data_IF_029937557838
#
_entry.id   IF_029937557838
#
_cell.length_a   1.000
_cell.length_b   1.000
_cell.length_c   1.000
_cell.angle_alpha   90.00
_cell.angle_beta   90.00
_cell.angle_gamma   90.00
#
_symmetry.space_group_name_H-M   'P 1'
#
loop_
_entity.id
_entity.type
_entity.pdbx_description
1 polymer ?
#
# COMPACT_ATOMS: atom_id res chain seq x y z
N UNK A 1 -79.35 -27.70 9.80
CA UNK A 1 -78.68 -28.47 9.27
C UNK A 1 -77.93 -27.45 7.91
N UNK A 2 -76.95 -26.92 7.45
CA UNK A 2 -75.31 -27.40 7.84
C UNK A 2 -74.60 -26.32 7.78
N UNK A 3 -73.78 -26.05 8.46
CA UNK A 3 -72.75 -25.18 8.96
C UNK A 3 -71.69 -25.00 7.60
N UNK A 4 -71.25 -24.02 7.30
CA UNK A 4 -69.97 -23.78 6.44
C UNK A 4 -69.91 -22.51 6.19
N UNK A 5 -68.26 -22.11 6.52
CA UNK A 5 -67.50 -20.91 7.04
C UNK A 5 -67.30 -19.60 6.30
N UNK A 6 -66.89 -18.98 6.39
CA UNK A 6 -66.12 -17.50 5.96
C UNK A 6 -64.40 -18.06 5.82
N UNK A 7 -64.00 -17.99 4.44
CA UNK A 7 -62.51 -18.57 4.42
C UNK A 7 -62.11 -16.86 3.71
N UNK A 8 -61.48 -16.17 5.35
CA UNK A 8 -60.19 -15.15 4.44
C UNK A 8 -59.13 -15.06 3.60
N UNK A 9 -59.41 -14.90 2.38
CA UNK A 9 -58.00 -14.89 1.57
C UNK A 9 -56.64 -13.74 2.46
N UNK A 10 -55.88 -13.73 3.06
CA UNK A 10 -54.59 -13.39 3.43
C UNK A 10 -54.02 -13.34 2.12
N UNK A 11 -53.77 -11.63 1.67
CA UNK A 11 -52.26 -11.75 0.33
C UNK A 11 -51.43 -11.82 1.11
N UNK A 12 -51.00 -12.78 0.91
CA UNK A 12 -49.33 -12.97 1.20
C UNK A 12 -48.45 -12.12 0.24
N UNK A 13 -48.29 -10.79 0.51
CA UNK A 13 -47.14 -10.50 -0.29
C UNK A 13 -45.47 -10.44 -0.32
N UNK A 14 -45.12 -11.70 -0.49
CA UNK A 14 -43.74 -11.88 -0.75
C UNK A 14 -43.32 -11.23 -1.29
N UNK A 15 -42.11 -10.40 -0.53
CA UNK A 15 -41.37 -9.45 -0.69
C UNK A 15 -40.31 -10.24 -1.10
N UNK A 16 -39.46 -10.44 -2.65
CA UNK A 16 -38.46 -10.94 -2.69
C UNK A 16 -37.37 -10.07 -1.92
N UNK A 17 -36.62 -11.14 -1.00
CA UNK A 17 -35.44 -10.30 -1.10
C UNK A 17 -34.07 -10.19 -1.99
N UNK A 18 -33.54 -9.69 -2.76
CA UNK A 18 -32.71 -9.52 -3.76
C UNK A 18 -31.75 -10.12 -2.75
N UNK A 19 -31.26 -11.22 -3.73
CA UNK A 19 -29.73 -11.45 -3.01
C UNK A 19 -28.58 -10.53 -2.97
N UNK A 20 -27.66 -9.80 -2.58
CA UNK A 20 -26.38 -8.88 -3.24
C UNK A 20 -25.59 -9.74 -3.94
N UNK A 21 -25.61 -9.30 -5.32
CA UNK A 21 -24.80 -9.23 -6.39
C UNK A 21 -23.32 -9.98 -5.70
N UNK A 22 -22.81 -11.13 -5.69
CA UNK A 22 -21.40 -11.46 -5.55
C UNK A 22 -20.26 -10.98 -6.61
N UNK A 23 -19.68 -9.82 -5.88
CA UNK A 23 -18.62 -9.51 -6.77
C UNK A 23 -18.10 -10.48 -7.85
N UNK A 24 -17.72 -10.44 -8.63
CA UNK A 24 -16.69 -11.57 -9.29
C UNK A 24 -15.02 -11.16 -8.93
N UNK A 25 -14.51 -12.37 -8.63
CA UNK A 25 -13.11 -12.64 -8.04
C UNK A 25 -11.74 -11.70 -8.94
N UNK A 26 -11.07 -11.44 -8.34
CA UNK A 26 -10.08 -10.44 -8.97
C UNK A 26 -9.13 -11.55 -10.01
N UNK A 27 -9.23 -13.04 -9.24
CA UNK A 27 -8.63 -14.40 -10.06
C UNK A 27 -9.31 -14.26 -11.42
N UNK A 28 -10.00 -14.07 -11.88
CA UNK A 28 -11.24 -13.93 -12.81
C UNK A 28 -10.12 -13.19 -14.36
N UNK A 29 -9.58 -12.07 -13.65
CA UNK A 29 -9.20 -11.28 -14.15
C UNK A 29 -7.46 -11.22 -14.91
N UNK A 30 -7.21 -11.81 -14.45
CA UNK A 30 -5.74 -12.46 -14.35
C UNK A 30 -5.88 -13.06 -15.50
N UNK A 31 -6.80 -14.34 -15.81
CA UNK A 31 -7.06 -15.17 -16.65
C UNK A 31 -7.35 -14.81 -18.31
N UNK A 32 -8.04 -13.69 -18.06
CA UNK A 32 -8.71 -13.30 -19.37
C UNK A 32 -7.57 -12.31 -20.23
N UNK A 33 -6.59 -11.81 -19.36
CA UNK A 33 -6.05 -10.82 -19.95
C UNK A 33 -4.63 -11.47 -21.11
N UNK A 34 -5.28 -12.93 -20.76
CA UNK A 34 -3.60 -13.82 -21.49
C UNK A 34 -4.34 -14.45 -22.87
N UNK A 35 -5.18 -14.10 -23.18
CA UNK A 35 -5.94 -15.33 -24.56
C UNK A 35 -5.77 -13.95 -25.99
N UNK A 36 -5.62 -12.80 -26.05
CA UNK A 36 -5.45 -12.05 -27.53
C UNK A 36 -4.45 -10.92 -27.18
N UNK A 37 -3.18 -11.67 -27.44
CA UNK A 37 -1.93 -10.64 -27.64
C UNK A 37 -1.18 -11.65 -28.62
N UNK A 38 -1.70 -10.96 -30.56
CA UNK A 38 -1.15 -11.52 -31.11
C UNK A 38 0.41 -10.64 -31.29
N UNK A 39 1.71 -11.11 -31.49
CA UNK A 39 2.83 -10.23 -30.88
C UNK A 39 3.16 -9.61 -32.27
N UNK A 40 3.51 -8.31 -31.95
CA UNK A 40 4.05 -7.79 -33.44
C UNK A 40 5.87 -7.85 -33.01
N UNK A 41 7.14 -8.08 -33.91
CA UNK A 41 8.49 -8.11 -33.87
C UNK A 41 9.21 -7.07 -33.01
N UNK A 42 9.75 -7.78 -32.36
CA UNK A 42 10.67 -6.67 -31.39
C UNK A 42 11.99 -6.15 -31.66
N UNK A 43 11.86 -4.47 -32.07
CA UNK A 43 12.72 -3.93 -31.85
C UNK A 43 13.57 -4.26 -30.69
N UNK A 44 14.69 -4.51 -30.78
CA UNK A 44 15.56 -4.97 -29.38
C UNK A 44 16.48 -3.49 -28.95
N UNK A 45 15.81 -2.18 -28.35
CA UNK A 45 16.06 -1.85 -27.25
C UNK A 45 16.15 -2.42 -26.23
N UNK A 46 17.45 -3.29 -25.59
CA UNK A 46 17.16 -3.54 -24.28
C UNK A 46 17.43 -2.21 -23.23
N UNK A 47 16.49 -2.05 -22.34
CA UNK A 47 16.22 -1.21 -21.11
C UNK A 47 16.98 -2.28 -20.32
N UNK A 48 18.18 -1.86 -20.09
CA UNK A 48 19.28 -2.38 -19.16
C UNK A 48 18.22 -2.45 -17.73
N UNK A 49 17.96 -3.94 -17.07
CA UNK A 49 17.27 -4.02 -15.79
C UNK A 49 18.11 -3.33 -14.68
N UNK A 50 18.92 -2.60 -14.74
CA UNK A 50 19.91 -1.54 -13.85
C UNK A 50 19.07 -0.69 -13.59
N UNK A 51 17.93 0.14 -14.27
CA UNK A 51 17.26 1.29 -13.91
C UNK A 51 15.70 1.03 -13.44
N UNK A 52 14.92 0.85 -12.12
CA UNK A 52 14.17 0.18 -11.77
C UNK A 52 14.04 -0.02 -10.23
N UNK A 53 13.19 -0.68 -9.95
CA UNK A 53 12.78 -1.39 -8.42
C UNK A 53 12.35 -2.72 -8.74
N UNK A 54 12.64 -3.78 -7.73
CA UNK A 54 11.96 -4.72 -7.55
C UNK A 54 10.72 -4.65 -6.12
N UNK A 55 9.77 -4.94 -6.46
CA UNK A 55 8.65 -4.28 -5.51
C UNK A 55 8.02 -5.92 -5.25
N UNK A 56 8.19 -6.53 -4.24
CA UNK A 56 7.17 -7.93 -3.27
C UNK A 56 6.01 -7.29 -2.54
N UNK A 57 4.37 -7.12 -2.47
CA UNK A 57 3.71 -7.12 -1.17
C UNK A 57 3.36 -7.66 -0.84
N UNK A 58 3.64 -8.30 0.68
CA UNK A 58 2.84 -9.10 1.60
C UNK A 58 1.91 -8.33 2.02
N UNK A 59 0.81 -7.60 1.49
CA UNK A 59 -0.81 -7.31 1.44
C UNK A 59 -0.74 -6.00 2.24
N UNK A 60 -1.77 -5.31 2.06
CA UNK A 60 -2.06 -4.41 2.93
C UNK A 60 -1.20 -2.80 2.62
N UNK A 61 -0.50 -2.79 4.22
CA UNK A 61 0.68 -2.04 3.97
C UNK A 61 2.15 -2.13 3.71
N UNK A 62 2.67 -3.53 4.44
CA UNK A 62 3.83 -4.43 3.70
C UNK A 62 4.02 -5.02 2.49
N UNK A 63 5.49 -4.46 2.31
CA UNK A 63 6.09 -4.49 1.01
C UNK A 63 7.54 -4.31 1.42
N UNK A 64 8.32 -5.29 0.03
CA UNK A 64 9.67 -4.38 0.11
C UNK A 64 9.70 -3.63 -1.22
N UNK A 65 10.88 -3.13 -1.12
CA UNK A 65 11.49 -2.76 -2.46
C UNK A 65 12.83 -2.89 -2.27
N UNK A 66 13.22 -3.04 -3.44
CA UNK A 66 15.07 -3.39 -3.96
C UNK A 66 15.80 -2.59 -5.14
N UNK A 67 16.08 -1.94 -4.69
CA UNK A 67 16.88 -0.88 -5.75
C UNK A 67 17.53 -1.60 -6.54
N UNK A 68 17.43 -1.38 -7.87
CA UNK A 68 18.08 -2.52 -9.07
C UNK A 68 19.42 -2.26 -8.89
N UNK A 69 20.07 -0.70 -8.69
CA UNK A 69 21.60 -0.52 -9.58
C UNK A 69 22.51 -0.75 -8.40
N UNK A 70 21.78 -0.29 -7.26
CA UNK A 70 22.40 -0.21 -5.40
C UNK A 70 22.33 -1.63 -4.64
N UNK A 71 21.14 -2.20 -4.97
CA UNK A 71 20.36 -3.50 -4.58
C UNK A 71 20.08 -3.25 -2.89
N UNK A 72 19.85 -1.92 -2.52
CA UNK A 72 19.46 -1.85 -1.82
C UNK A 72 17.89 -2.16 -1.47
N UNK A 73 17.54 -2.93 -0.38
CA UNK A 73 16.61 -3.80 0.61
C UNK A 73 15.65 -2.94 1.26
N UNK A 74 14.53 -2.40 1.39
CA UNK A 74 14.03 -1.52 2.15
C UNK A 74 12.30 -2.70 2.63
N UNK A 75 12.11 -2.40 3.73
CA UNK A 75 11.11 -3.54 4.12
C UNK A 75 9.84 -2.22 4.86
N UNK A 76 8.76 -2.12 4.57
CA UNK A 76 8.31 -1.12 4.73
C UNK A 76 6.94 -1.73 5.84
N UNK A 77 6.67 -1.18 6.97
CA UNK A 77 5.64 -1.56 7.56
C UNK A 77 5.18 -2.44 8.04
N UNK A 78 5.80 -3.64 8.86
CA UNK A 78 5.81 -4.97 8.62
C UNK A 78 4.86 -5.67 9.60
N UNK A 79 3.45 -6.24 8.59
CA UNK A 79 3.11 -7.35 9.54
C UNK A 79 3.17 -8.46 8.63
N UNK A 80 4.03 -9.73 9.20
CA UNK A 80 4.20 -10.57 8.63
C UNK A 80 4.09 -12.24 9.21
N UNK A 81 3.25 -12.13 10.68
CA UNK A 81 2.84 -12.85 11.42
C UNK A 81 1.67 -12.32 11.88
N UNK A 82 0.53 -13.28 12.89
CA UNK A 82 -0.19 -12.97 13.55
C UNK A 82 -1.52 -12.11 13.00
N UNK A 83 -3.02 -11.78 13.05
CA UNK A 83 -3.96 -11.07 13.09
C UNK A 83 -3.16 -9.84 13.85
N UNK A 84 -3.98 -8.64 12.62
CA UNK A 84 -4.14 -7.46 13.37
C UNK A 84 -5.19 -7.39 14.11
N UNK A 85 -4.46 -7.01 15.65
CA UNK A 85 -5.95 -6.00 16.38
C UNK A 85 -5.18 -4.46 16.98
N UNK A 86 -6.19 -3.98 17.35
CA UNK A 86 -5.68 -2.18 17.95
C UNK A 86 -5.79 -2.63 19.01
N UNK A 87 -4.75 -2.04 19.54
CA UNK A 87 -4.60 -1.48 21.61
C UNK A 87 -4.66 -3.27 22.21
N UNK A 88 -4.08 -4.42 21.15
CA UNK A 88 -4.61 -6.00 21.68
C UNK A 88 -5.63 -6.11 22.18
N UNK A 89 -6.73 -5.14 21.74
CA UNK A 89 -8.46 -5.42 21.73
C UNK A 89 -9.07 -6.34 20.67
N UNK A 90 -8.36 -7.88 20.67
CA UNK A 90 -9.30 -8.80 19.83
C UNK A 90 -10.45 -8.89 19.57
N UNK A 91 -11.47 -8.59 20.77
CA UNK A 91 -12.61 -8.95 20.59
C UNK A 91 -13.33 -7.55 20.00
N UNK A 92 -12.79 -6.60 19.73
CA UNK A 92 -13.12 -5.06 18.76
C UNK A 92 -13.06 -5.23 17.76
N UNK A 93 -11.74 -5.26 17.34
CA UNK A 93 -11.84 -5.81 15.67
C UNK A 93 -10.38 -6.80 15.66
N UNK A 94 -10.61 -7.53 14.74
CA UNK A 94 -9.50 -8.48 14.53
C UNK A 94 -9.44 -8.59 12.67
N UNK A 95 -7.97 -8.28 12.42
CA UNK A 95 -7.88 -7.60 10.59
C UNK A 95 -6.96 -9.13 10.74
N UNK A 96 -7.46 -9.78 9.19
CA UNK A 96 -6.72 -11.19 9.15
C UNK A 96 -6.57 -10.71 7.36
N UNK A 97 -4.89 -11.01 7.32
CA UNK A 97 -4.48 -11.30 5.23
C UNK A 97 -5.17 -12.69 5.18
N UNK A 98 -5.30 -11.97 3.83
CA UNK A 98 -5.99 -13.41 2.96
C UNK A 98 -4.91 -13.96 2.78
N UNK A 99 -3.55 -14.06 2.24
CA UNK A 99 -2.95 -15.42 1.81
C UNK A 99 -1.35 -14.90 3.07
N UNK A 100 -0.95 -14.00 2.93
CA UNK A 100 0.19 -14.13 3.92
C UNK A 100 0.03 -14.54 5.54
N UNK A 101 0.32 -15.53 6.39
CA UNK A 101 -0.16 -16.54 7.23
C UNK A 101 -0.92 -17.65 6.92
N UNK A 102 -1.94 -17.54 5.52
CA UNK A 102 -2.86 -18.22 5.57
C UNK A 102 -2.72 -19.22 5.09
N UNK A 103 -2.87 -19.05 3.54
CA UNK A 103 -1.94 -20.09 2.38
C UNK A 103 -0.37 -19.82 2.24
N UNK A 104 -0.31 -18.98 2.06
CA UNK A 104 1.41 -18.76 2.61
C UNK A 104 2.10 -18.35 3.55
N UNK A 105 2.94 -19.14 4.11
CA UNK A 105 4.01 -18.59 5.03
C UNK A 105 5.13 -17.83 4.78
N UNK A 106 5.46 -17.05 5.37
CA UNK A 106 6.58 -16.18 5.11
C UNK A 106 7.18 -16.43 6.34
N UNK A 107 8.48 -17.09 5.99
CA UNK A 107 9.85 -16.74 7.02
C UNK A 107 10.38 -15.41 7.30
N UNK A 108 9.66 -14.90 8.69
CA UNK A 108 10.76 -13.94 8.89
C UNK A 108 12.22 -13.42 8.87
N UNK A 109 12.49 -14.85 9.51
CA UNK A 109 14.30 -14.20 9.80
C UNK A 109 15.00 -14.34 7.81
N UNK A 110 14.28 -15.07 6.94
CA UNK A 110 14.47 -14.69 5.78
C UNK A 110 14.44 -13.84 5.46
N UNK A 111 12.81 -13.08 5.32
CA UNK A 111 12.51 -11.46 5.31
C UNK A 111 13.70 -10.40 5.68
N UNK A 112 14.21 -10.86 7.04
CA UNK A 112 14.87 -10.24 7.71
C UNK A 112 16.41 -9.94 7.23
N UNK A 113 16.72 -11.21 6.83
CA UNK A 113 18.45 -11.41 5.87
C UNK A 113 18.14 -10.35 4.72
N UNK A 114 17.24 -10.43 4.14
CA UNK A 114 16.75 -9.74 2.65
C UNK A 114 16.44 -8.12 3.22
N UNK A 115 16.53 -7.95 4.23
CA UNK A 115 16.28 -6.40 4.66
C UNK A 115 17.74 -5.38 5.07
N UNK A 116 18.02 -4.40 4.24
CA UNK A 116 18.75 -3.62 4.58
C UNK A 116 18.44 -2.46 5.61
N UNK A 117 17.41 -1.97 5.47
CA UNK A 117 16.47 -0.89 6.34
C UNK A 117 15.20 -1.30 6.22
N UNK A 118 14.66 -1.24 7.62
CA UNK A 118 13.24 -1.25 7.73
C UNK A 118 12.84 0.07 8.14
N UNK A 119 11.15 0.34 7.78
CA UNK A 119 10.96 1.35 7.59
C UNK A 119 9.51 1.52 7.92
N UNK A 120 9.44 2.54 9.38
CA UNK A 120 7.57 2.53 10.12
C UNK A 120 7.72 3.58 9.94
N UNK A 121 6.36 3.87 8.67
CA UNK A 121 5.84 5.58 8.91
C UNK A 121 4.51 5.92 9.63
N UNK A 122 4.11 4.77 10.87
CA UNK A 122 3.56 5.50 12.11
C UNK A 122 3.77 4.38 12.74
N UNK A 123 2.92 5.11 14.29
CA UNK A 123 3.03 3.58 15.42
C UNK A 123 1.58 3.18 15.40
N UNK A 124 0.39 3.23 14.36
CA UNK A 124 -0.78 2.51 14.57
C UNK A 124 -0.40 1.05 14.36
N UNK A 125 -1.13 -0.30 14.82
CA UNK A 125 -0.82 -1.44 14.67
C UNK A 125 -1.02 -1.99 13.21
N UNK A 126 -1.19 -1.51 12.62
CA UNK A 126 -1.58 -1.48 10.98
C UNK A 126 -0.04 -1.42 9.87
N UNK A 127 0.40 -0.59 10.82
CA UNK A 127 2.03 -0.52 10.22
C UNK A 127 3.14 -0.63 11.12
N UNK A 128 3.14 -0.47 12.65
CA UNK A 128 4.32 -1.18 13.58
C UNK A 128 3.53 -1.92 14.35
N UNK A 129 3.59 -3.19 13.62
CA UNK A 129 2.83 -4.32 14.10
C UNK A 129 3.46 -5.31 15.37
N UNK A 130 2.81 -5.02 16.45
CA UNK A 130 3.87 -5.42 17.32
C UNK A 130 4.25 -6.79 17.67
N UNK A 131 3.42 -7.83 17.34
CA UNK A 131 3.89 -8.99 17.31
C UNK A 131 4.62 -9.26 16.20
N UNK A 132 5.04 -8.69 14.90
CA UNK A 132 6.08 -8.60 14.03
C UNK A 132 7.56 -8.13 14.10
N UNK A 133 7.10 -7.15 14.91
CA UNK A 133 8.52 -6.52 15.52
C UNK A 133 9.00 -7.05 16.57
N UNK A 134 8.09 -8.10 17.81
CA UNK A 134 8.79 -8.05 18.60
C UNK A 134 9.55 -9.35 18.48
N UNK A 135 9.49 -10.14 17.27
CA UNK A 135 10.12 -11.26 16.84
C UNK A 135 11.29 -10.95 15.71
N UNK A 136 10.91 -9.83 14.96
CA UNK A 136 12.21 -9.38 14.15
C UNK A 136 13.41 -8.92 14.57
N UNK A 137 14.68 -9.19 13.92
CA UNK A 137 15.92 -9.17 14.42
C UNK A 137 16.02 -7.73 14.73
N UNK A 138 16.73 -7.52 15.86
CA UNK A 138 16.47 -6.07 16.42
C UNK A 138 18.32 -5.22 16.02
N UNK A 139 18.99 -6.17 15.08
CA UNK A 139 20.08 -5.84 14.65
C UNK A 139 19.92 -5.29 13.52
N UNK A 140 18.76 -5.30 12.60
CA UNK A 140 18.50 -4.59 11.59
C UNK A 140 18.30 -3.11 11.55
N UNK A 141 18.81 -2.26 10.83
CA UNK A 141 18.46 -0.44 10.70
C UNK A 141 17.17 -0.13 10.82
N UNK A 142 16.58 0.70 11.90
CA UNK A 142 15.27 0.96 11.43
C UNK A 142 15.14 2.55 11.40
N UNK A 143 14.46 2.97 10.23
CA UNK A 143 14.16 4.64 10.04
C UNK A 143 12.45 4.94 10.31
N UNK A 144 12.11 5.47 11.15
CA UNK A 144 10.86 6.00 11.54
C UNK A 144 10.58 6.85 11.76
N UNK A 145 8.89 7.27 11.67
CA UNK A 145 8.57 8.58 12.14
C UNK A 145 8.99 8.43 13.82
N UNK A 146 8.92 10.07 14.42
CA UNK A 146 8.62 9.94 16.15
C UNK A 146 8.20 8.75 16.94
N UNK A 147 6.82 8.54 16.85
CA UNK A 147 6.46 7.53 17.91
C UNK A 147 6.31 6.22 17.76
N UNK A 148 6.99 5.24 16.46
CA UNK A 148 7.08 4.07 15.90
C UNK A 148 8.96 4.02 15.98
N UNK A 149 9.56 5.21 16.37
CA UNK A 149 10.94 5.07 16.80
C UNK A 149 10.91 4.71 18.30
N UNK A 150 9.76 5.42 18.82
CA UNK A 150 10.01 5.03 20.51
C UNK A 150 9.52 3.58 20.71
N UNK A 151 8.37 3.07 20.02
CA UNK A 151 8.03 1.55 19.60
C UNK A 151 9.05 0.67 19.50
N UNK A 152 9.74 0.57 18.82
CA UNK A 152 11.25 0.07 17.76
C UNK A 152 12.49 -0.07 19.23
N UNK A 153 12.33 1.38 19.50
CA UNK A 153 13.26 1.65 20.72
C UNK A 153 12.77 0.43 21.83
N UNK A 154 11.94 0.79 22.43
CA UNK A 154 11.03 -0.30 23.83
C UNK A 154 11.49 -1.65 23.59
N UNK A 155 11.09 -2.11 22.08
CA UNK A 155 11.55 -3.61 21.61
C UNK A 155 13.01 -3.91 21.68
N UNK A 156 13.48 -2.89 21.62
CA UNK A 156 15.21 -3.75 21.54
C UNK A 156 15.54 -3.21 20.74
N UNK A 157 15.39 -2.70 19.36
CA UNK A 157 15.98 -2.44 18.29
C UNK A 157 17.28 -1.45 18.71
N UNK A 158 18.23 -1.63 17.94
CA UNK A 158 19.65 -0.95 18.47
C UNK A 158 19.93 -0.05 17.56
N UNK A 159 19.73 0.20 16.31
CA UNK A 159 19.93 1.46 15.49
C UNK A 159 18.36 1.73 15.15
N UNK A 160 18.58 2.71 15.56
CA UNK A 160 16.87 3.70 15.07
C UNK A 160 17.15 4.91 15.25
N UNK A 161 16.56 5.13 13.82
CA UNK A 161 17.22 6.64 13.06
C UNK A 161 15.50 7.59 13.14
N UNK A 162 15.33 8.76 13.80
CA UNK A 162 13.94 9.53 13.40
C UNK A 162 14.39 10.17 12.07
N UNK A 163 13.12 10.25 11.49
CA UNK A 163 13.10 10.94 10.42
C UNK A 163 11.47 11.71 10.14
N UNK A 164 11.61 13.00 10.98
CA UNK A 164 10.05 13.86 10.66
C UNK A 164 9.38 14.46 10.14
N UNK A 165 8.49 14.48 9.44
CA UNK A 165 8.21 15.97 8.27
C UNK A 165 8.83 17.11 8.14
N UNK A 166 9.21 17.08 6.44
CA UNK A 166 10.51 17.64 5.79
C UNK A 166 11.88 17.39 6.38
N UNK A 167 11.82 16.22 6.83
CA UNK A 167 13.46 15.77 7.12
C UNK A 167 13.63 14.82 6.15
N UNK A 168 14.82 14.71 5.77
CA UNK A 168 15.91 13.54 5.08
C UNK A 168 16.88 12.71 5.98
N UNK A 169 16.98 11.87 5.41
CA UNK A 169 18.08 11.11 6.49
C UNK A 169 18.64 10.38 5.02
N UNK A 170 20.23 10.16 4.87
CA UNK A 170 20.76 8.83 4.22
C UNK A 170 21.12 7.57 5.17
N UNK A 171 20.90 6.50 4.08
CA UNK A 171 21.33 5.51 5.35
C UNK A 171 22.00 4.49 4.20
N UNK A 172 22.31 3.24 4.33
CA UNK A 172 22.68 1.82 3.53
C UNK A 172 23.91 2.74 2.87
N UNK A 173 25.12 3.24 3.65
CA UNK A 173 26.16 3.57 3.14
C UNK A 173 26.10 4.95 2.41
N UNK A 174 25.11 5.55 2.28
CA UNK A 174 24.99 6.71 1.30
C UNK A 174 24.09 6.22 0.42
N UNK A 175 23.84 5.10 -0.40
CA UNK A 175 22.80 4.29 -1.15
C UNK A 175 21.41 5.03 -1.43
N UNK A 176 20.86 5.06 -0.02
CA UNK A 176 19.37 5.77 -0.05
C UNK A 176 19.29 6.91 0.94
N UNK A 177 18.58 7.64 0.26
CA UNK A 177 18.09 9.17 0.95
C UNK A 177 16.46 8.89 0.98
N UNK A 178 16.11 9.12 2.21
CA UNK A 178 14.53 8.63 2.59
C UNK A 178 14.15 10.23 3.09
N UNK A 179 13.23 10.69 2.08
CA UNK A 179 12.73 12.03 3.12
C UNK A 179 11.40 12.02 3.27
N UNK A 180 10.68 12.40 4.77
CA UNK A 180 9.52 12.28 4.97
C UNK A 180 8.69 13.40 4.62
N UNK A 181 7.70 13.49 4.13
CA UNK A 181 6.42 14.29 3.60
C UNK A 181 5.31 14.07 4.68
N UNK A 182 4.69 15.44 4.86
CA UNK A 182 3.35 15.23 6.06
C UNK A 182 2.49 14.24 5.22
N UNK A 183 1.77 12.86 5.62
CA UNK A 183 0.84 12.26 5.23
C UNK A 183 -0.47 12.70 5.48
N UNK A 184 -1.12 10.98 6.27
CA UNK A 184 -2.38 10.85 6.76
C UNK A 184 -2.82 11.23 7.90
N UNK A 185 -3.75 11.97 8.33
CA UNK A 185 -4.31 12.44 9.39
C UNK A 185 -5.09 10.96 10.17
N UNK A 186 -4.51 10.46 10.87
CA UNK A 186 -5.23 9.33 11.28
C UNK A 186 -5.68 8.88 12.41
N UNK A 187 -6.83 9.18 13.19
CA UNK A 187 -7.23 8.91 14.50
C UNK A 187 -7.65 10.86 14.65
N UNK A 188 -7.82 10.98 16.49
CA UNK A 188 -8.42 12.11 16.28
C UNK A 188 -7.69 13.59 15.61
N UNK A 189 -8.34 14.86 15.66
CA UNK A 189 -8.09 15.77 14.95
C UNK A 189 -6.56 16.82 15.41
N UNK A 190 -6.37 16.19 16.48
CA UNK A 190 -4.87 16.79 17.38
C UNK A 190 -3.76 15.79 17.21
N UNK A 191 -4.50 14.10 16.56
CA UNK A 191 -3.14 13.31 16.79
C UNK A 191 -1.82 13.92 15.19
N UNK A 192 -0.93 13.57 15.70
CA UNK A 192 0.25 13.74 14.82
C UNK A 192 -0.36 12.78 13.69
N UNK A 193 -0.13 13.72 12.58
CA UNK A 193 0.22 12.70 10.90
C UNK A 193 1.07 12.27 10.62
N UNK A 194 0.85 10.78 10.00
CA UNK A 194 1.69 9.82 9.35
C UNK A 194 2.45 10.81 8.52
N UNK A 195 4.11 9.94 8.41
CA UNK A 195 4.89 10.17 7.39
C UNK A 195 4.25 10.07 5.90
N UNK A 196 4.04 10.67 4.94
CA UNK A 196 3.88 10.17 3.29
C UNK A 196 5.78 9.80 3.21
N UNK A 197 6.53 9.40 2.33
CA UNK A 197 7.86 9.02 2.41
C UNK A 197 8.67 8.99 0.88
N UNK A 198 9.27 9.46 0.46
CA UNK A 198 10.29 9.76 -0.39
C UNK A 198 11.26 8.62 -0.33
N UNK A 199 11.49 7.54 -1.21
CA UNK A 199 12.81 6.97 -1.21
C UNK A 199 13.83 7.06 -2.09
N UNK A 200 14.90 7.60 -1.98
CA UNK A 200 16.00 7.72 -3.61
C UNK A 200 17.06 7.05 -3.69
N UNK A 201 17.08 6.11 -4.43
CA UNK A 201 18.14 5.81 -4.87
C UNK A 201 19.15 6.56 -5.00
N UNK A 202 20.91 6.42 -5.01
CA UNK A 202 21.92 7.39 -4.32
C UNK A 202 22.89 6.65 -5.26
N UNK A 203 23.26 6.97 -6.21
CA UNK A 203 24.03 5.78 -7.22
C UNK A 203 25.24 6.86 -7.88
N UNK A 204 26.31 6.72 -7.94
CA UNK A 204 27.57 7.66 -8.50
C UNK A 204 27.32 8.25 -9.39
N UNK A 205 27.92 9.02 -9.74
CA UNK A 205 27.67 9.68 -11.43
C UNK A 205 28.68 8.93 -12.18
N UNK A 206 27.10 8.47 -12.92
CA UNK A 206 27.99 7.74 -14.35
C UNK A 206 27.38 8.30 -15.75
N UNK A 207 28.23 8.85 -16.55
CA UNK A 207 28.10 9.05 -17.80
C UNK A 207 27.53 7.75 -18.78
N UNK A 208 26.54 7.69 -19.66
CA UNK A 208 26.16 6.37 -20.33
C UNK A 208 27.05 6.67 -21.57
N UNK A 209 27.17 5.88 -22.29
CA UNK A 209 28.28 5.90 -23.59
C UNK A 209 27.02 7.00 -24.33
N UNK A 210 26.02 7.50 -24.32
CA UNK A 210 25.14 8.52 -25.69
C UNK A 210 25.18 9.50 -24.20
N UNK A 211 26.24 9.71 -23.38
CA UNK A 211 26.08 11.20 -22.85
C UNK A 211 24.81 11.63 -21.93
N UNK A 212 24.19 10.52 -21.74
CA UNK A 212 22.75 10.81 -20.44
C UNK A 212 23.50 10.67 -18.96
N UNK A 213 23.02 11.43 -18.15
CA UNK A 213 23.41 10.85 -16.43
C UNK A 213 22.52 10.06 -16.26
N UNK A 214 23.04 9.32 -15.94
CA UNK A 214 22.49 7.83 -14.72
C UNK A 214 21.88 8.77 -13.40
N UNK A 215 20.27 8.84 -13.66
CA UNK A 215 19.87 9.43 -11.92
C UNK A 215 19.69 7.89 -11.13
N UNK A 216 19.49 7.88 -9.92
CA UNK A 216 19.12 6.66 -9.47
C UNK A 216 17.66 6.86 -9.53
N UNK A 217 16.40 5.89 -9.22
CA UNK A 217 15.26 5.62 -9.15
C UNK A 217 14.76 5.76 -7.90
N UNK A 218 13.30 6.96 -7.65
CA UNK A 218 13.40 7.62 -6.80
C UNK A 218 10.95 7.23 -6.63
N UNK A 219 10.94 6.51 -5.36
CA UNK A 219 9.50 6.08 -5.01
C UNK A 219 9.17 6.62 -3.85
N UNK A 220 7.74 7.44 -4.16
CA UNK A 220 6.95 7.69 -3.23
C UNK A 220 5.77 6.94 -2.94
N UNK A 221 5.73 6.88 -1.27
CA UNK A 221 4.84 5.95 -0.70
C UNK A 221 3.76 6.58 0.38
N UNK A 222 2.71 6.57 -0.13
CA UNK A 222 1.48 7.32 0.74
C UNK A 222 0.38 6.40 1.16
N UNK A 223 0.45 5.97 2.57
CA UNK A 223 -0.27 4.87 2.72
C UNK A 223 -1.61 5.31 2.62
N UNK A 224 -1.84 5.89 2.86
CA UNK A 224 -3.64 6.21 2.55
C UNK A 224 -4.09 7.37 1.83
N UNK A 225 -3.51 8.08 0.78
CA UNK A 225 -3.52 8.87 -0.33
C UNK A 225 -4.27 9.91 0.75
N UNK A 226 -3.65 10.81 1.80
CA UNK A 226 -4.41 11.30 2.53
C UNK A 226 -3.37 12.14 2.89
N UNK A 227 -2.69 13.67 2.20
CA UNK A 227 -1.62 14.15 2.01
C UNK A 227 -1.46 15.77 2.19
N UNK A 228 -0.36 16.44 2.79
CA UNK A 228 -0.52 17.92 2.74
C UNK A 228 0.23 17.93 1.38
N UNK A 229 -0.69 18.85 0.37
CA UNK A 229 -0.27 19.12 -0.78
C UNK A 229 0.94 20.30 -1.09
N UNK A 230 1.10 20.80 0.11
CA UNK A 230 2.42 22.15 -0.13
C UNK A 230 3.50 20.87 0.24
N UNK A 231 3.63 20.00 1.45
CA UNK A 231 4.89 19.42 1.67
C UNK A 231 5.43 18.18 0.69
N UNK A 232 4.19 17.70 0.06
CA UNK A 232 4.21 16.98 -0.67
C UNK A 232 5.05 17.66 -2.50
N UNK A 233 4.68 18.88 -2.82
CA UNK A 233 4.93 19.68 -3.90
C UNK A 233 6.17 20.11 -3.63
N UNK A 234 6.70 20.06 -2.29
CA UNK A 234 8.23 20.34 -2.06
C UNK A 234 9.45 19.12 -2.83
N UNK A 235 8.60 17.87 -2.68
CA UNK A 235 9.46 16.99 -3.34
C UNK A 235 9.75 17.18 -5.01
N UNK A 236 8.93 17.00 -5.12
CA UNK A 236 9.14 17.66 -7.06
C UNK A 236 8.82 15.47 -7.36
N UNK A 237 9.53 16.15 -8.70
CA UNK A 237 9.11 14.92 -9.86
C UNK A 237 9.58 13.30 -8.64
N UNK A 238 9.04 12.40 -9.20
CA UNK A 238 9.60 10.63 -8.36
C UNK A 238 8.63 10.00 -9.58
N UNK A 239 9.95 9.04 -9.77
CA UNK A 239 9.50 7.36 -10.29
C UNK A 239 8.63 6.63 -10.49
N UNK A 240 7.86 6.28 -9.30
CA UNK A 240 7.31 5.43 -8.73
C UNK A 240 6.19 6.55 -7.56
N UNK A 241 4.93 5.93 -7.84
CA UNK A 241 4.19 6.19 -6.77
C UNK A 241 3.32 4.68 -6.04
N UNK A 242 3.68 4.58 -5.08
CA UNK A 242 2.47 3.48 -4.10
C UNK A 242 1.73 4.32 -3.50
N UNK A 243 0.63 3.98 -3.82
CA UNK A 243 -0.62 4.41 -3.08
C UNK A 243 -1.90 3.54 -3.32
N UNK A 244 -2.89 3.92 -2.16
CA UNK A 244 -4.56 3.47 -2.17
C UNK A 244 -4.95 4.05 -3.74
N UNK A 245 -5.84 3.01 -4.31
CA UNK A 245 -6.85 3.85 -5.43
C UNK A 245 -7.88 3.88 -4.95
N UNK A 246 -8.36 2.98 -3.90
CA UNK A 246 -10.08 2.77 -3.61
C UNK A 246 -10.51 3.48 -1.83
N UNK A 247 -11.12 4.62 -1.94
CA UNK A 247 -11.33 4.80 -0.48
C UNK A 247 -12.39 3.74 0.46
N UNK A 248 -11.56 3.36 1.40
CA UNK A 248 -11.96 2.75 2.73
C UNK A 248 -12.88 3.98 3.95
N UNK A 249 -14.03 3.58 4.53
CA UNK A 249 -14.61 4.40 4.73
C UNK A 249 -15.08 3.52 6.02
N UNK A 250 -14.69 3.98 7.32
CA UNK A 250 -15.78 3.82 8.63
C UNK A 250 -17.06 4.34 8.98
N UNK A 251 -17.93 4.32 9.41
CA UNK A 251 -19.48 4.71 9.67
C UNK A 251 -19.95 4.82 8.44
N UNK A 252 -20.88 5.11 8.69
CA UNK A 252 -22.24 5.45 7.78
C UNK A 252 -22.69 6.71 7.46
N UNK A 253 -22.94 7.12 6.27
CA UNK A 253 -23.49 8.39 5.92
C UNK A 253 -22.63 9.70 5.74
N UNK A 254 -23.21 10.86 5.34
CA UNK A 254 -22.12 11.85 6.08
C UNK A 254 -21.54 12.07 7.23
N UNK A 255 -21.15 11.25 8.23
CA UNK A 255 -19.97 11.18 9.38
C UNK A 255 -19.57 9.95 9.16
N UNK A 256 -19.08 9.17 8.08
CA UNK A 256 -18.08 8.49 7.86
C UNK A 256 -16.75 9.04 7.87
N UNK A 257 -15.94 7.77 8.66
CA UNK A 257 -14.39 8.85 8.38
C UNK A 257 -13.84 8.08 7.48
N UNK A 258 -12.67 8.84 6.69
CA UNK A 258 -11.78 8.46 5.43
C UNK A 258 -10.65 7.17 6.04
N UNK A 259 -10.75 5.92 6.09
CA UNK A 259 -9.64 5.22 6.69
C UNK A 259 -8.76 5.51 5.21
N UNK A 260 -8.85 5.65 3.79
CA UNK A 260 -8.00 5.98 2.87
C UNK A 260 -9.24 6.71 1.62
N UNK A 261 -8.09 7.59 1.07
CA UNK A 261 -8.80 8.56 0.50
C UNK A 261 -8.18 8.12 -1.48
N UNK A 262 -8.25 7.40 -1.62
CA UNK A 262 -7.75 6.61 -2.98
C UNK A 262 -8.43 7.20 -4.64
N UNK A 263 -9.94 7.39 -3.79
CA UNK A 263 -10.31 7.76 -4.88
C UNK A 263 -10.89 9.36 -5.26
N UNK A 264 -10.75 9.75 -3.97
CA UNK A 264 -10.41 11.49 -3.72
C UNK A 264 -9.40 12.23 -3.95
N UNK A 265 -8.10 11.47 -3.68
CA UNK A 265 -7.26 12.26 -3.72
C UNK A 265 -5.84 12.26 -4.42
N UNK A 266 -6.10 10.81 -5.41
CA UNK A 266 -4.71 10.16 -5.96
C UNK A 266 -4.87 11.12 -7.52
N UNK A 267 -5.26 11.89 -8.15
CA UNK A 267 -5.44 12.57 -9.11
C UNK A 267 -4.39 13.77 -8.79
N UNK A 268 -4.73 14.59 -7.55
CA UNK A 268 -3.92 15.61 -6.76
C UNK A 268 -2.29 14.76 -6.74
N UNK A 269 -2.14 13.47 -6.01
CA UNK A 269 -1.04 13.54 -5.79
C UNK A 269 -0.58 13.26 -6.44
N UNK A 270 -0.68 11.95 -8.04
CA UNK A 270 -0.06 11.98 -9.21
C UNK A 270 0.45 13.60 -10.45
N UNK A 271 -0.74 14.50 -10.10
CA UNK A 271 -0.11 15.68 -10.77
C UNK A 271 1.19 17.01 -9.90
N UNK A 272 0.88 16.56 -8.74
CA UNK A 272 1.88 16.67 -7.87
C UNK A 272 3.23 15.88 -7.83
N UNK A 273 3.07 14.69 -8.00
CA UNK A 273 4.07 13.76 -8.04
C UNK A 273 5.10 14.02 -9.73
N UNK A 274 3.97 13.45 -10.76
CA UNK A 274 4.09 13.70 -12.11
C UNK A 274 4.87 12.07 -12.27
N UNK A 275 4.33 10.99 -11.76
CA UNK A 275 5.10 9.46 -11.66
C UNK A 275 5.40 8.91 -13.15
N UNK A 276 6.19 8.08 -13.70
CA UNK A 276 6.09 6.97 -14.75
C UNK A 276 5.21 6.06 -14.53
N UNK A 277 5.00 5.60 -12.96
CA UNK A 277 4.47 4.36 -12.99
C UNK A 277 3.55 4.78 -11.28
N UNK A 278 2.20 4.17 -10.98
CA UNK A 278 1.52 3.97 -10.00
C UNK A 278 1.19 2.65 -9.71
N UNK A 279 1.95 2.22 -8.37
CA UNK A 279 1.39 0.80 -8.33
C UNK A 279 0.34 1.40 -6.98
N UNK A 280 -0.73 0.06 -7.46
CA UNK A 280 -1.58 0.18 -5.96
C UNK A 280 -1.68 -0.21 -4.62
N UNK A 281 -1.92 0.59 -3.50
CA UNK A 281 -1.63 -0.33 -2.47
C UNK A 281 -2.86 -0.92 -1.89
N UNK A 282 -2.82 -2.41 -2.32
CA UNK A 282 -4.09 -3.12 -1.68
C UNK A 282 -4.66 -3.27 -0.33
N UNK A 283 -4.78 -2.33 0.20
CA UNK A 283 -4.74 -2.27 1.63
C UNK A 283 -6.31 -2.30 2.06
N UNK A 284 -7.24 -1.90 1.34
CA UNK A 284 -8.92 -2.67 1.64
C UNK A 284 -9.22 -4.46 1.16
N UNK A 285 -8.14 -4.81 0.85
CA UNK A 285 -8.16 -6.28 0.87
C UNK A 285 -7.71 -7.49 2.11
N UNK A 286 -8.87 -7.36 2.89
CA UNK A 286 -8.28 -8.29 4.25
C UNK A 286 -9.58 -8.93 4.99
N UNK A 287 -9.88 -9.63 5.71
CA UNK A 287 -10.46 -10.43 6.28
C UNK A 287 -11.03 -9.43 7.80
N UNK A 288 -12.04 -9.20 7.68
CA UNK A 288 -12.39 -8.54 9.16
C UNK A 288 -13.23 -9.10 10.22
N UNK A 289 -12.79 -9.25 11.10
CA UNK A 289 -13.73 -9.89 12.40
C UNK A 289 -14.22 -9.14 13.41
N UNK A 290 -15.44 -9.15 13.90
CA UNK A 290 -15.64 -8.28 15.09
C UNK A 290 -16.99 -7.77 14.80
N UNK A 291 -17.34 -6.90 16.21
CA UNK A 291 -18.52 -5.90 15.76
C UNK A 291 -18.44 -4.64 14.93
N UNK A 292 -17.13 -4.30 15.07
CA UNK A 292 -16.69 -2.75 13.51
C UNK A 292 -16.66 -3.35 12.28
N UNK A 293 -17.05 -4.96 11.84
CA UNK A 293 -16.61 -5.09 10.78
C UNK A 293 -17.72 -4.47 9.61
N UNK A 294 -19.25 -4.33 10.20
CA UNK A 294 -20.27 -3.52 9.63
C UNK A 294 -20.13 -2.38 8.99
N UNK A 295 -19.51 -1.43 9.68
CA UNK A 295 -19.13 -0.67 9.49
C UNK A 295 -17.66 0.34 8.30
N UNK A 296 -17.19 -0.93 7.77
CA UNK A 296 -16.41 -0.62 6.78
C UNK A 296 -16.71 -0.42 5.23
N UNK A 297 -16.88 0.42 4.34
CA UNK A 297 -17.39 0.82 3.38
C UNK A 297 -16.53 0.83 2.34
N UNK A 298 -15.87 0.44 1.03
CA UNK A 298 -15.67 0.99 -0.23
C UNK A 298 -16.30 1.78 -1.29
N UNK A 299 -15.17 2.73 -1.84
CA UNK A 299 -15.60 3.36 -2.68
C UNK A 299 -14.44 3.59 -3.96
N UNK A 300 -15.07 3.56 -4.80
CA UNK A 300 -13.82 3.67 -6.10
C UNK A 300 -13.96 2.37 -6.60
N UNK A 301 -12.99 2.00 -7.51
CA UNK A 301 -13.15 0.67 -8.46
C UNK A 301 -11.39 0.19 -8.95
N UNK A 302 -10.79 -0.87 -8.67
CA UNK A 302 -9.65 -1.04 -9.06
C UNK A 302 -9.41 -0.91 -11.00
N UNK A 303 -10.90 -1.19 -12.00
CA UNK A 303 -11.14 -1.40 -13.44
C UNK A 303 -11.10 0.01 -13.57
N UNK A 304 -11.63 0.47 -13.04
CA UNK A 304 -11.79 1.95 -13.48
C UNK A 304 -10.96 3.12 -13.18
N UNK A 305 -9.69 3.08 -12.82
CA UNK A 305 -8.65 4.08 -12.33
C UNK A 305 -8.22 4.14 -13.40
N UNK A 306 -7.83 3.49 -14.89
CA UNK A 306 -7.01 3.76 -15.61
C UNK A 306 -7.73 4.79 -16.64
N UNK A 307 -9.34 4.52 -16.53
CA UNK A 307 -9.92 5.10 -17.07
C UNK A 307 -9.82 6.75 -16.81
N UNK A 308 -9.83 7.08 -15.45
CA UNK A 308 -10.03 8.33 -14.43
C UNK A 308 -8.81 9.10 -14.74
N UNK A 309 -7.75 8.13 -14.97
CA UNK A 309 -6.19 8.87 -15.16
C UNK A 309 -6.53 9.24 -16.61
N UNK A 310 -6.71 8.34 -17.72
CA UNK A 310 -6.94 9.15 -19.14
C UNK A 310 -7.80 10.50 -19.12
N UNK A 311 -9.21 10.74 -18.12
CA UNK A 311 -10.00 12.06 -18.32
C UNK A 311 -8.78 12.72 -17.58
N UNK A 312 -8.07 12.72 -16.62
CA UNK A 312 -7.51 13.37 -15.90
C UNK A 312 -6.24 13.85 -16.43
N UNK A 313 -6.18 13.40 -17.87
CA UNK A 313 -4.50 14.10 -18.39
C UNK A 313 -3.47 12.79 -18.25
N UNK A 314 -3.87 12.22 -17.50
CA UNK A 314 -2.29 11.46 -16.57
C UNK A 314 -2.42 9.97 -17.52
N UNK A 315 -2.69 9.96 -18.37
CA UNK A 315 -2.78 8.66 -19.26
C UNK A 315 -1.70 7.77 -19.79
N UNK A 316 -0.36 8.83 -19.06
CA UNK A 316 1.03 8.05 -19.73
C UNK A 316 1.24 7.10 -18.36
N UNK A 317 0.69 8.17 -17.56
CA UNK A 317 1.08 6.72 -15.98
C UNK A 317 0.46 5.21 -16.14
N UNK A 318 2.17 4.76 -15.86
CA UNK A 318 1.63 3.23 -16.25
C UNK A 318 1.46 2.48 -14.74
N UNK A 319 -0.31 1.90 -15.40
CA UNK A 319 -0.91 1.24 -14.10
C UNK A 319 -0.23 -0.32 -13.57
N UNK A 320 0.80 -0.38 -12.48
CA UNK A 320 1.00 -2.16 -12.68
C UNK A 320 0.69 -2.69 -11.09
N UNK A 321 -0.02 -3.03 -11.03
CA UNK A 321 -0.64 -4.18 -9.97
C UNK A 321 0.33 -4.98 -9.77
N UNK A 322 0.52 -5.01 -8.25
CA UNK A 322 1.19 -6.48 -7.38
C UNK A 322 1.20 -7.38 -8.26
N UNK A 323 1.88 -8.55 -8.38
CA UNK A 323 1.83 -9.70 -7.88
C UNK A 323 1.62 -10.20 -7.20
N UNK A 324 0.93 -11.47 -7.13
CA UNK A 324 0.51 -12.26 -5.94
C UNK A 324 1.20 -11.98 -4.52
N UNK A 325 0.56 -11.66 -3.61
CA UNK A 325 1.43 -11.89 -2.02
C UNK A 325 2.74 -12.85 -1.86
N UNK A 326 3.92 -12.11 -1.61
CA UNK A 326 5.17 -12.77 -1.57
C UNK A 326 5.58 -12.96 -2.56
N UNK A 327 5.30 -12.79 -4.16
CA UNK A 327 5.70 -12.85 -5.10
C UNK A 327 6.42 -11.49 -5.62
N UNK A 328 7.49 -11.31 -6.23
CA UNK A 328 8.46 -10.39 -6.33
C UNK A 328 8.21 -9.92 -8.40
N UNK A 329 7.79 -8.91 -8.22
CA UNK A 329 7.71 -7.61 -9.85
C UNK A 329 8.43 -6.94 -9.92
N UNK A 330 9.11 -6.48 -11.16
CA UNK A 330 10.34 -6.34 -11.49
C UNK A 330 9.50 -5.08 -12.09
N UNK A 331 9.52 -3.68 -11.70
CA UNK A 331 9.31 -2.13 -12.16
C UNK A 331 10.16 -1.29 -12.76
N UNK A 332 11.04 -1.66 -14.27
CA UNK A 332 11.67 -0.94 -15.45
C UNK A 332 11.34 0.60 -15.69
N UNK A 333 11.69 1.40 -15.57
CA UNK A 333 12.17 3.01 -15.66
C UNK A 333 13.31 3.47 -16.69
#
# INVERSE_FOLDING_TARGET
MRMCPRASQHSSSFITVTRPHRSRRVADVVANAASHATSPTPSTHKTSFSHGITYTSYEINTFTIKFNATGVRVLVDPWLVGDLTFAEQDWLYRGKKRVIGRTLRVDVSQVASETDVLVLTQSLDDHAHLPTLRVFPKSVPVVANPSAAAIARSLGFTDVRVVDHGQSITVCEGRLKITATVGALVGPPWSKRQNGLVFQEVVPPATSPTGEVFRGSSVYFEPHCDFDAQSVGRVGKVDVVISPIVTALLGVGAAAYPLTQGDMNLLQLLKLLQPQVLVPLLNSEMEHEGPLRVLIQERGDYEGVRQQLVKAGLGSVRLEFPAPPGESMAIAL
#
